data_IF_638492252879
#
_entry.id   IF_638492252879
#
_cell.length_a   1.000
_cell.length_b   1.000
_cell.length_c   1.000
_cell.angle_alpha   90.00
_cell.angle_beta   90.00
_cell.angle_gamma   90.00
#
_symmetry.space_group_name_H-M   'P 1'
#
loop_
_entity.id
_entity.type
_entity.pdbx_description
1 polymer ?
#
# COMPACT_ATOMS: atom_id res chain seq x y z
N UNK A 1 21.48 17.28 25.19
CA UNK A 1 20.92 18.06 25.08
C UNK A 1 19.56 17.53 25.14
N UNK A 2 18.65 17.63 26.30
CA UNK A 2 17.44 17.31 26.96
C UNK A 2 16.30 18.21 26.03
N UNK A 3 14.92 17.38 25.25
CA UNK A 3 13.88 17.85 25.68
C UNK A 3 13.45 16.93 25.77
N UNK A 4 12.61 17.19 26.81
CA UNK A 4 11.38 16.49 27.69
C UNK A 4 10.47 17.74 27.48
N UNK A 5 9.70 18.33 26.84
CA UNK A 5 8.22 18.97 27.39
C UNK A 5 6.95 18.47 27.10
N UNK A 6 6.27 17.91 28.27
CA UNK A 6 5.10 17.21 27.86
C UNK A 6 3.82 18.94 27.18
N UNK A 7 3.30 18.39 25.97
CA UNK A 7 1.77 18.59 25.58
C UNK A 7 1.45 17.27 24.60
N UNK A 8 0.36 16.71 24.79
CA UNK A 8 -0.16 15.39 23.83
C UNK A 8 -0.64 15.71 22.49
N UNK A 9 -0.10 16.48 21.70
CA UNK A 9 -0.13 16.46 20.07
C UNK A 9 0.89 16.18 19.20
N UNK A 10 0.81 15.59 19.06
CA UNK A 10 1.64 14.62 17.67
C UNK A 10 1.12 14.75 16.74
N UNK A 11 1.22 15.45 16.43
CA UNK A 11 0.27 16.05 14.72
C UNK A 11 0.95 15.31 13.52
N UNK A 12 1.24 14.09 13.41
CA UNK A 12 1.24 14.00 12.20
C UNK A 12 0.94 13.71 11.18
N UNK A 13 0.74 14.72 10.15
CA UNK A 13 0.02 15.11 8.98
C UNK A 13 -0.28 13.55 8.59
N UNK A 14 -2.04 13.83 8.45
CA UNK A 14 -2.51 12.79 7.95
C UNK A 14 -1.99 12.28 6.01
N UNK A 15 -1.78 11.33 6.24
CA UNK A 15 -1.80 10.85 4.44
C UNK A 15 -2.65 11.53 3.83
N UNK A 16 -2.04 11.77 2.57
CA UNK A 16 -3.24 12.90 1.54
C UNK A 16 -3.21 11.74 -0.04
N UNK A 17 -4.00 11.96 -0.40
CA UNK A 17 -4.72 11.74 -2.08
C UNK A 17 -3.86 12.59 -2.31
N UNK A 18 -3.86 11.69 -3.82
CA UNK A 18 -3.38 13.15 -5.04
C UNK A 18 -4.16 14.13 -5.51
N UNK A 19 -5.59 14.60 -4.86
CA UNK A 19 -6.28 15.62 -4.79
C UNK A 19 -6.34 16.31 -3.50
N UNK A 20 -4.99 16.40 -2.61
CA UNK A 20 -4.94 17.27 -1.79
C UNK A 20 -5.58 16.86 -0.38
N UNK A 21 -6.88 15.88 -0.35
CA UNK A 21 -7.84 15.54 0.58
C UNK A 21 -7.22 14.41 0.87
N UNK A 22 -7.62 14.00 2.62
CA UNK A 22 -7.17 12.66 3.47
C UNK A 22 -7.34 11.29 2.35
N UNK A 23 -6.16 11.03 2.68
CA UNK A 23 -5.77 9.61 1.87
C UNK A 23 -7.23 8.40 2.33
N UNK A 24 -8.08 7.61 1.59
CA UNK A 24 -8.65 6.67 1.24
C UNK A 24 -8.27 5.27 1.24
N UNK A 25 -9.02 4.47 2.42
CA UNK A 25 -8.77 2.88 2.22
C UNK A 25 -8.68 2.75 0.87
N UNK A 26 -7.60 2.00 0.18
CA UNK A 26 -7.86 0.82 -0.99
C UNK A 26 -8.53 0.00 -0.42
N UNK A 27 -7.76 -1.28 -0.12
CA UNK A 27 -8.57 -2.34 0.18
C UNK A 27 -8.76 -2.92 1.38
N UNK A 28 -9.47 -3.78 2.23
CA UNK A 28 -9.52 -4.59 3.44
C UNK A 28 -9.37 -5.97 3.17
N UNK A 29 -9.78 -6.24 2.18
CA UNK A 29 -10.11 -8.05 1.74
C UNK A 29 -9.75 -7.82 -0.01
N UNK A 30 -8.68 -8.62 -0.51
CA UNK A 30 -7.48 -8.60 0.13
C UNK A 30 -6.83 -7.21 1.02
N UNK A 31 -6.00 -7.73 2.17
CA UNK A 31 -5.98 -6.66 2.91
C UNK A 31 -3.96 -5.99 2.47
N UNK A 32 -4.37 -5.10 2.09
CA UNK A 32 -3.38 -4.29 0.80
C UNK A 32 -2.25 -3.24 1.90
N UNK A 33 -1.32 -2.60 1.10
CA UNK A 33 -0.74 -1.41 1.54
C UNK A 33 0.86 -2.38 2.00
N UNK A 34 2.03 -1.32 2.09
CA UNK A 34 3.05 -1.99 2.91
C UNK A 34 3.35 -2.50 4.12
N UNK A 35 2.12 -1.43 5.02
CA UNK A 35 1.94 -1.84 6.52
C UNK A 35 1.01 -2.55 6.48
N UNK A 36 0.47 -3.22 5.80
CA UNK A 36 -0.65 -3.85 5.83
C UNK A 36 -1.48 -3.37 6.57
N UNK A 37 -2.22 -2.38 6.24
CA UNK A 37 -3.61 -1.83 7.14
C UNK A 37 -4.78 -1.24 5.87
N UNK A 38 -4.71 -1.40 4.58
CA UNK A 38 -5.59 -1.06 4.05
C UNK A 38 -5.23 0.18 3.51
N UNK A 39 -4.32 0.86 3.64
CA UNK A 39 -3.81 2.28 2.78
C UNK A 39 -2.85 1.99 2.31
N UNK A 40 -2.73 2.86 0.98
CA UNK A 40 -1.63 2.75 0.26
C UNK A 40 -0.50 3.89 0.53
N UNK A 41 -0.40 4.29 2.61
CA UNK A 41 0.47 5.10 2.67
C UNK A 41 2.07 4.71 2.82
N UNK A 42 2.71 5.35 2.48
CA UNK A 42 4.19 5.49 2.70
C UNK A 42 4.96 5.60 3.75
N UNK A 43 6.56 5.46 3.66
CA UNK A 43 7.48 5.90 4.81
C UNK A 43 8.78 5.66 4.75
N UNK A 44 9.93 5.45 5.42
CA UNK A 44 11.63 5.14 4.94
C UNK A 44 11.55 4.08 4.91
N UNK A 45 10.52 3.17 5.29
CA UNK A 45 10.88 1.65 5.35
C UNK A 45 10.24 0.98 3.80
N UNK A 46 9.30 1.64 3.37
CA UNK A 46 8.62 1.20 1.77
C UNK A 46 9.50 1.73 0.76
N UNK A 47 10.78 1.42 0.57
CA UNK A 47 11.42 1.57 -0.61
C UNK A 47 10.79 1.63 -1.86
N UNK A 48 10.00 0.63 -2.48
CA UNK A 48 8.97 0.55 -3.54
C UNK A 48 8.18 0.76 -3.49
N UNK A 49 7.46 2.27 -2.75
CA UNK A 49 6.81 3.33 -2.59
C UNK A 49 5.23 2.90 -2.87
N UNK A 50 4.91 1.50 -2.39
CA UNK A 50 3.30 1.25 -2.71
C UNK A 50 2.66 2.42 -2.06
N UNK A 51 2.27 3.07 -3.16
CA UNK A 51 1.73 4.71 -3.26
C UNK A 51 0.54 4.46 -4.08
N UNK A 52 0.11 3.87 -5.34
CA UNK A 52 -0.91 4.01 -6.19
C UNK A 52 -1.86 2.63 -6.11
N UNK A 53 -3.17 3.06 -5.19
CA UNK A 53 -4.39 2.19 -5.86
C UNK A 53 -4.60 1.80 -6.80
N UNK A 54 -4.31 0.39 -7.24
CA UNK A 54 -4.86 0.12 -8.48
C UNK A 54 -6.68 -0.91 -8.19
N UNK A 55 -6.92 -1.41 -9.29
CA UNK A 55 -8.03 -1.86 -9.51
C UNK A 55 -7.16 -3.11 -10.72
N UNK A 56 -6.67 -4.40 -9.91
CA UNK A 56 -5.88 -5.18 -10.92
C UNK A 56 -7.51 -5.97 -12.06
N UNK A 57 -6.61 -6.26 -12.87
CA UNK A 57 -7.01 -6.55 -14.37
C UNK A 57 -6.09 -7.90 -14.39
N UNK A 58 -6.82 -8.97 -15.08
CA UNK A 58 -6.45 -9.92 -15.65
C UNK A 58 -5.12 -10.17 -16.73
N UNK A 59 -5.28 -9.03 -17.62
CA UNK A 59 -3.92 -8.49 -18.38
C UNK A 59 -3.01 -7.83 -18.00
N UNK A 60 -3.24 -6.66 -16.85
CA UNK A 60 -2.18 -6.31 -16.09
C UNK A 60 -1.42 -7.14 -14.97
N UNK A 61 -2.36 -8.24 -14.47
CA UNK A 61 -1.51 -9.23 -13.51
C UNK A 61 -0.49 -10.00 -14.48
N UNK A 62 -1.18 -10.36 -15.64
CA UNK A 62 -0.11 -11.03 -16.81
C UNK A 62 0.83 -10.51 -17.52
N UNK A 63 0.80 -8.76 -17.70
CA UNK A 63 1.98 -8.40 -17.97
C UNK A 63 3.12 -7.93 -16.99
N UNK A 64 2.11 -7.46 -15.70
CA UNK A 64 3.23 -7.21 -14.21
C UNK A 64 4.10 -8.37 -13.95
N UNK A 65 3.17 -10.08 -14.28
CA UNK A 65 4.26 -11.06 -13.90
C UNK A 65 5.51 -11.18 -14.95
N UNK A 66 5.14 -11.13 -16.09
CA UNK A 66 6.10 -10.87 -17.57
C UNK A 66 6.87 -10.28 -17.28
N UNK A 67 7.30 -9.06 -16.58
CA UNK A 67 8.42 -7.53 -16.31
C UNK A 67 8.87 -8.40 -15.09
N UNK A 68 8.18 -9.51 -14.24
CA UNK A 68 9.05 -9.75 -12.96
C UNK A 68 8.87 -9.22 -11.57
N UNK A 69 7.17 -8.78 -11.91
CA UNK A 69 6.49 -7.93 -10.42
C UNK A 69 4.86 -9.42 -10.67
N UNK A 70 5.61 -10.89 -10.70
CA UNK A 70 4.29 -11.44 -10.10
C UNK A 70 3.73 -11.19 -8.79
N UNK A 71 2.27 -10.21 -9.01
CA UNK A 71 0.93 -10.28 -8.11
C UNK A 71 0.20 -11.18 -8.18
N UNK A 72 0.10 -11.96 -8.84
CA UNK A 72 -0.54 -13.17 -8.71
C UNK A 72 -0.36 -14.74 -7.72
N UNK A 73 0.86 -14.44 -7.75
CA UNK A 73 1.53 -15.95 -7.44
C UNK A 73 1.02 -16.19 -5.67
N UNK A 74 0.27 -16.79 -4.76
CA UNK A 74 0.15 -16.66 -3.40
C UNK A 74 1.74 -17.05 -3.05
N UNK A 75 1.79 -16.06 -1.37
CA UNK A 75 3.08 -16.24 -0.75
C UNK A 75 2.64 -16.30 0.48
N UNK A 76 2.17 -17.25 0.94
CA UNK A 76 1.96 -17.45 2.68
C UNK A 76 2.84 -16.98 3.45
N UNK A 77 4.10 -17.01 3.55
CA UNK A 77 5.00 -16.13 4.61
C UNK A 77 4.98 -15.17 4.66
N UNK A 78 4.91 -14.52 3.83
CA UNK A 78 4.30 -12.77 3.50
C UNK A 78 2.76 -12.25 3.66
N UNK A 79 1.82 -13.37 4.43
CA UNK A 79 0.50 -13.38 4.31
C UNK A 79 0.06 -12.98 2.90
N UNK A 80 0.77 -12.56 1.65
CA UNK A 80 -0.26 -12.58 0.13
C UNK A 80 -1.00 -13.37 -0.31
N UNK A 81 -1.75 -13.43 -0.70
CA UNK A 81 -3.17 -14.28 -0.73
C UNK A 81 -2.87 -14.32 -2.39
N UNK A 82 -1.84 -13.39 -3.20
CA UNK A 82 -2.01 -13.32 -4.25
C UNK A 82 -3.54 -12.53 -4.82
N UNK A 83 -2.77 -11.87 -5.74
CA UNK A 83 -3.77 -10.50 -6.60
C UNK A 83 -5.02 -11.00 -7.53
N UNK A 84 -5.84 -10.97 -7.70
CA UNK A 84 -6.96 -11.27 -8.46
C UNK A 84 -7.51 -10.32 -9.46
N UNK A 85 -7.94 -10.64 -10.39
CA UNK A 85 -9.03 -9.65 -11.25
C UNK A 85 -10.27 -9.20 -10.47
N UNK A 86 -10.28 -7.70 -10.82
CA UNK A 86 -10.62 -7.14 -10.06
C UNK A 86 -10.62 -6.63 -8.46
N UNK A 87 -9.25 -7.23 -7.83
CA UNK A 87 -8.74 -6.99 -6.31
C UNK A 87 -8.18 -5.52 -6.73
N UNK A 88 -8.30 -4.84 -5.48
CA UNK A 88 -7.60 -3.47 -4.64
C UNK A 88 -6.29 -3.73 -4.40
N UNK A 89 -5.29 -3.22 -4.78
CA UNK A 89 -3.74 -3.12 -4.47
C UNK A 89 -3.31 -2.29 -4.27
N UNK A 90 -2.51 -1.72 -3.47
CA UNK A 90 -1.56 -0.76 -3.35
C UNK A 90 -0.05 -1.39 -4.18
N UNK A 91 0.25 -0.50 -5.53
CA UNK A 91 1.45 -1.13 -6.70
C UNK A 91 2.49 0.28 -6.02
N UNK A 92 3.66 -0.20 -6.38
CA UNK A 92 4.91 0.43 -6.57
C UNK A 92 5.07 1.60 -7.31
N UNK A 93 5.77 2.33 -7.55
CA UNK A 93 6.11 3.20 -8.44
C UNK A 93 7.81 3.24 -8.90
#
# INVERSE_FOLDING_TARGET
>A
MSFTNGNGNGHRPKPKNVLGGDLKCCCMKPLTGFYRDGYCRTGADDTGRHTVCIRATAEFLEYSKMVGNDLSTPIPQYAFPGVQDGDKWCLCV
#
